data_IF_214005062881
#
_entry.id   IF_214005062881
#
_cell.length_a   1.000
_cell.length_b   1.000
_cell.length_c   1.000
_cell.angle_alpha   90.00
_cell.angle_beta   90.00
_cell.angle_gamma   90.00
#
_symmetry.space_group_name_H-M   'P 1'
#
loop_
_entity.id
_entity.type
_entity.pdbx_description
1 polymer ?
#
# COMPACT_ATOMS: atom_id res chain seq x y z
N UNK A 1 -15.79 -44.86 -28.11
CA UNK A 1 -15.76 -44.45 -26.78
C UNK A 1 -14.09 -43.59 -26.55
N UNK A 2 -14.41 -42.76 -26.53
CA UNK A 2 -12.81 -41.76 -26.12
C UNK A 2 -12.77 -40.33 -25.12
N UNK A 3 -14.35 -40.58 -24.91
CA UNK A 3 -14.55 -39.60 -23.66
C UNK A 3 -13.71 -39.06 -22.83
N UNK A 4 -13.96 -40.37 -21.97
CA UNK A 4 -13.63 -40.20 -20.62
C UNK A 4 -11.89 -39.99 -20.28
N UNK A 5 -11.26 -40.07 -20.96
CA UNK A 5 -9.31 -39.90 -20.80
C UNK A 5 -8.82 -38.59 -20.96
N UNK A 6 -9.83 -37.37 -21.38
CA UNK A 6 -9.89 -35.87 -21.78
C UNK A 6 -9.94 -35.38 -20.67
N UNK A 7 -10.92 -35.89 -19.66
CA UNK A 7 -11.14 -35.20 -18.57
C UNK A 7 -10.35 -34.67 -17.33
N UNK A 8 -9.41 -36.17 -17.15
CA UNK A 8 -8.60 -35.81 -16.27
C UNK A 8 -7.17 -35.40 -16.26
N UNK A 9 -7.05 -35.41 -17.54
CA UNK A 9 -5.65 -34.31 -18.00
C UNK A 9 -5.97 -32.75 -18.18
N UNK A 10 -7.10 -32.61 -18.61
CA UNK A 10 -7.55 -31.28 -18.09
C UNK A 10 -7.40 -30.66 -16.66
N UNK A 11 -7.85 -31.36 -15.83
CA UNK A 11 -7.65 -31.04 -14.36
C UNK A 11 -6.73 -31.23 -13.85
N UNK A 12 -5.28 -32.02 -14.11
CA UNK A 12 -4.18 -31.75 -13.52
C UNK A 12 -3.81 -30.38 -14.29
N UNK A 13 -3.68 -30.29 -15.69
CA UNK A 13 -3.14 -29.12 -15.90
C UNK A 13 -3.54 -27.48 -14.85
N UNK A 14 -4.97 -27.66 -15.03
CA UNK A 14 -5.82 -26.31 -14.24
C UNK A 14 -5.51 -26.40 -13.04
N UNK A 15 -5.28 -27.70 -11.91
CA UNK A 15 -4.20 -27.82 -10.75
C UNK A 15 -3.24 -27.26 -10.29
N UNK A 16 -2.47 -27.15 -11.37
CA UNK A 16 -1.16 -26.42 -11.23
C UNK A 16 -0.85 -25.59 -12.21
N UNK A 17 -1.12 -24.94 -13.48
CA UNK A 17 -1.14 -23.73 -14.04
C UNK A 17 -1.99 -23.00 -13.44
N UNK A 18 -3.72 -22.65 -13.20
CA UNK A 18 -3.95 -21.58 -12.17
C UNK A 18 -3.64 -21.23 -10.89
N UNK A 19 -3.18 -22.04 -9.99
CA UNK A 19 -2.74 -21.91 -8.68
C UNK A 19 -1.43 -21.30 -8.44
N UNK A 20 -0.79 -21.45 -9.20
CA UNK A 20 0.73 -20.69 -9.64
C UNK A 20 0.74 -19.30 -9.76
N UNK A 21 0.12 -19.34 -11.26
CA UNK A 21 -0.41 -17.87 -11.75
C UNK A 21 -0.96 -16.72 -10.73
N UNK A 22 -1.74 -17.36 -10.13
CA UNK A 22 -3.07 -16.74 -8.87
C UNK A 22 -2.05 -16.56 -8.11
N UNK A 23 -0.95 -17.34 -7.53
CA UNK A 23 0.02 -17.14 -6.14
C UNK A 23 1.08 -16.04 -6.57
N UNK A 24 1.89 -16.06 -7.74
CA UNK A 24 2.45 -14.95 -8.02
C UNK A 24 1.87 -13.50 -8.27
N UNK A 25 0.36 -13.59 -8.78
CA UNK A 25 -0.23 -12.14 -8.46
C UNK A 25 -0.49 -11.42 -7.38
N UNK A 26 -0.97 -12.80 -6.41
CA UNK A 26 -1.14 -12.41 -4.79
C UNK A 26 -0.17 -11.75 -4.22
N UNK A 27 1.06 -12.38 -4.78
CA UNK A 27 2.36 -12.08 -3.80
C UNK A 27 2.56 -10.30 -4.47
N UNK A 28 2.14 -10.08 -5.74
CA UNK A 28 2.70 -8.79 -6.29
C UNK A 28 1.76 -7.47 -5.48
N UNK A 29 0.13 -8.20 -5.70
CA UNK A 29 -0.77 -7.14 -4.86
C UNK A 29 -0.30 -7.14 -3.45
N UNK A 30 0.25 -8.13 -2.65
CA UNK A 30 0.28 -7.94 -0.86
C UNK A 30 1.73 -7.11 -1.24
N UNK A 31 2.74 -7.03 -2.10
CA UNK A 31 3.83 -6.10 -1.96
C UNK A 31 3.54 -5.07 -2.23
N UNK A 32 2.76 -4.71 -3.10
CA UNK A 32 1.42 -3.17 -3.09
C UNK A 32 1.09 -2.63 -2.44
N UNK A 33 0.15 -3.74 -1.81
CA UNK A 33 -0.62 -3.16 -0.76
C UNK A 33 0.28 -2.86 0.85
N UNK A 34 1.58 -3.32 0.76
CA UNK A 34 2.20 -3.29 2.11
C UNK A 34 3.22 -2.42 1.49
N UNK A 35 3.20 -1.87 0.50
CA UNK A 35 4.18 -1.07 -0.07
C UNK A 35 4.50 0.34 0.45
N UNK A 36 3.61 1.21 1.27
CA UNK A 36 3.19 2.27 2.01
C UNK A 36 4.02 1.95 3.81
N UNK A 37 3.94 0.72 3.84
CA UNK A 37 4.87 0.51 5.13
C UNK A 37 5.49 -0.55 5.33
N UNK A 38 5.87 -1.22 4.20
CA UNK A 38 7.69 -1.25 3.86
C UNK A 38 8.48 -0.18 3.59
N UNK A 39 7.96 0.48 2.55
CA UNK A 39 8.92 2.00 2.29
C UNK A 39 8.95 2.58 3.30
N UNK A 40 8.48 2.46 4.64
CA UNK A 40 8.90 2.98 6.12
C UNK A 40 10.11 2.95 6.72
N UNK A 41 10.67 2.02 6.19
CA UNK A 41 11.87 1.16 6.36
C UNK A 41 13.01 1.56 5.90
N UNK A 42 13.85 3.43 5.60
CA UNK A 42 14.57 4.08 5.05
C UNK A 42 15.70 2.78 4.32
N UNK A 43 15.77 2.45 3.33
CA UNK A 43 16.04 1.49 2.14
C UNK A 43 15.77 0.72 1.45
N UNK A 44 16.87 -0.09 0.34
CA UNK A 44 16.53 -0.59 -0.86
C UNK A 44 15.27 -1.43 -1.00
N UNK A 45 13.86 -0.95 -0.68
CA UNK A 45 12.68 -1.83 -0.27
C UNK A 45 12.12 -1.70 -1.28
N UNK A 46 12.43 -0.70 -2.26
CA UNK A 46 12.07 0.05 -3.41
C UNK A 46 11.78 -1.63 -4.24
N UNK A 47 12.86 -1.85 -4.22
CA UNK A 47 13.53 -2.86 -5.46
C UNK A 47 12.79 -4.36 -5.06
N UNK A 48 11.95 -4.57 -3.76
CA UNK A 48 10.93 -5.41 -3.76
C UNK A 48 9.56 -5.64 -4.44
N UNK A 49 9.15 -4.22 -4.97
CA UNK A 49 8.41 -4.39 -5.75
C UNK A 49 8.22 -4.61 -7.39
N UNK A 50 9.84 -4.18 -7.69
CA UNK A 50 10.37 -4.58 -9.01
C UNK A 50 10.65 -5.94 -8.91
N UNK A 51 11.19 -6.38 -8.00
CA UNK A 51 11.16 -7.45 -7.81
C UNK A 51 9.98 -8.57 -7.85
N UNK A 52 8.97 -8.52 -7.38
CA UNK A 52 8.08 -8.97 -7.13
C UNK A 52 7.52 -9.03 -8.67
N UNK A 53 7.10 -8.27 -9.65
CA UNK A 53 7.04 -7.85 -11.13
C UNK A 53 7.71 -8.99 -11.49
N UNK A 54 9.24 -8.56 -11.51
CA UNK A 54 10.17 -9.10 -12.90
C UNK A 54 10.00 -10.97 -12.63
N UNK A 55 9.44 -11.69 -11.11
CA UNK A 55 9.35 -12.87 -10.62
C UNK A 55 8.40 -13.54 -11.57
N UNK A 56 7.55 -12.47 -11.27
CA UNK A 56 5.55 -13.21 -11.43
C UNK A 56 6.02 -13.29 -12.95
N UNK A 57 6.10 -12.28 -13.76
CA UNK A 57 6.50 -12.28 -15.42
C UNK A 57 7.75 -13.66 -15.83
N UNK A 58 8.74 -13.63 -14.95
CA UNK A 58 9.43 -14.35 -15.24
C UNK A 58 9.42 -15.87 -15.49
N UNK A 59 8.34 -15.87 -14.00
CA UNK A 59 7.53 -17.60 -13.94
C UNK A 59 6.60 -17.56 -14.79
N UNK A 60 6.28 -17.00 -15.48
CA UNK A 60 4.86 -16.86 -16.18
C UNK A 60 5.39 -17.50 -17.12
N UNK A 61 6.40 -16.81 -17.57
CA UNK A 61 6.97 -16.98 -19.35
C UNK A 61 7.56 -18.69 -18.74
N UNK A 62 8.73 -18.86 -17.94
CA UNK A 62 9.18 -19.64 -18.01
C UNK A 62 7.53 -21.25 -18.02
N UNK A 63 6.88 -21.17 -17.29
CA UNK A 63 5.90 -21.61 -17.01
C UNK A 63 4.99 -22.18 -18.43
N UNK A 64 4.42 -21.04 -18.98
CA UNK A 64 4.10 -21.33 -20.54
C UNK A 64 5.12 -21.91 -21.25
N UNK A 65 6.59 -21.70 -21.33
CA UNK A 65 7.16 -22.54 -22.36
C UNK A 65 7.23 -23.75 -22.15
N UNK A 66 7.03 -24.04 -20.70
CA UNK A 66 7.50 -24.99 -20.32
C UNK A 66 6.32 -26.21 -20.44
N UNK A 67 5.18 -25.96 -20.53
CA UNK A 67 3.84 -26.29 -21.03
C UNK A 67 3.73 -26.13 -22.70
N UNK A 68 4.28 -25.27 -23.13
CA UNK A 68 4.44 -25.26 -24.84
C UNK A 68 5.13 -26.57 -25.40
N UNK A 69 6.19 -26.34 -24.66
CA UNK A 69 7.15 -27.50 -25.15
C UNK A 69 7.16 -28.98 -24.54
N UNK A 70 5.87 -29.00 -23.95
CA UNK A 70 5.29 -30.48 -23.80
C UNK A 70 4.28 -31.03 -24.59
N UNK A 71 3.65 -30.24 -25.55
CA UNK A 71 2.69 -29.83 -26.68
C UNK A 71 1.70 -29.44 -26.63
N UNK A 72 1.48 -29.15 -25.55
CA UNK A 72 0.30 -28.52 -25.05
C UNK A 72 -0.27 -26.80 -24.90
N UNK A 73 -0.33 -26.08 -25.94
CA UNK A 73 -0.33 -24.64 -26.54
C UNK A 73 -1.35 -23.74 -25.63
N UNK A 74 -2.72 -24.66 -25.79
CA UNK A 74 -3.92 -24.39 -25.15
C UNK A 74 -3.50 -23.58 -23.71
N UNK A 75 -2.91 -24.70 -23.34
CA UNK A 75 -2.67 -23.96 -21.28
C UNK A 75 -1.43 -22.96 -21.46
N UNK A 76 -0.28 -22.69 -22.32
CA UNK A 76 0.51 -21.60 -22.43
C UNK A 76 -0.39 -20.28 -22.19
N UNK A 77 -1.46 -20.56 -23.92
CA UNK A 77 -2.45 -19.24 -23.28
C UNK A 77 -2.97 -18.87 -22.53
N UNK A 78 -3.68 -19.91 -22.10
CA UNK A 78 -4.06 -19.76 -20.67
C UNK A 78 -3.71 -18.91 -19.66
N UNK A 79 -2.20 -19.51 -19.40
CA UNK A 79 -1.39 -18.46 -18.61
C UNK A 79 -1.29 -17.46 -18.90
N UNK A 80 -0.58 -16.95 -20.06
CA UNK A 80 -0.07 -15.56 -20.49
C UNK A 80 -1.89 -14.91 -20.29
N UNK A 81 -2.67 -15.48 -20.83
CA UNK A 81 -4.17 -14.38 -20.44
C UNK A 81 -4.65 -14.46 -19.35
N UNK A 82 -4.09 -15.40 -18.42
CA UNK A 82 -4.47 -15.23 -16.76
C UNK A 82 -3.79 -14.24 -16.15
N UNK A 83 -2.37 -14.31 -16.16
CA UNK A 83 -1.46 -13.64 -16.03
C UNK A 83 -1.59 -12.29 -16.54
N UNK A 84 -1.98 -11.61 -18.04
CA UNK A 84 -2.07 -10.44 -18.07
C UNK A 84 -3.62 -9.51 -17.67
N UNK A 85 -4.75 -10.77 -16.99
CA UNK A 85 -5.99 -10.72 -16.49
C UNK A 85 -5.62 -10.01 -15.06
N UNK A 86 -5.34 -10.76 -14.69
CA UNK A 86 -4.59 -10.36 -13.13
C UNK A 86 -3.94 -9.08 -13.33
N UNK A 87 -2.75 -8.92 -14.28
CA UNK A 87 -1.97 -7.76 -14.06
C UNK A 87 -2.97 -6.19 -14.04
N UNK A 88 -3.98 -6.44 -14.94
CA UNK A 88 -4.76 -5.17 -15.16
C UNK A 88 -5.38 -4.83 -13.69
N UNK A 89 -5.97 -4.88 -13.06
CA UNK A 89 -6.91 -4.66 -11.60
C UNK A 89 -5.35 -4.64 -11.05
N UNK A 90 -4.43 -5.05 -10.62
CA UNK A 90 -3.08 -5.07 -9.87
C UNK A 90 -2.08 -3.82 -10.32
N UNK A 91 -2.18 -3.28 -11.27
CA UNK A 91 -1.64 -2.26 -11.67
C UNK A 91 -2.81 -0.98 -11.57
N UNK A 92 -3.79 -0.91 -11.73
CA UNK A 92 -4.90 0.32 -11.83
C UNK A 92 -5.36 -0.06 -10.07
N UNK A 93 -4.96 -0.69 -9.36
CA UNK A 93 -5.45 -0.38 -8.40
C UNK A 93 -4.90 0.42 -7.44
N UNK A 94 -5.38 1.69 -7.03
CA UNK A 94 -4.45 2.56 -6.09
C UNK A 94 -4.29 1.85 -4.74
N UNK A 95 -3.66 1.57 -4.85
CA UNK A 95 -2.64 0.46 -3.56
C UNK A 95 -2.57 1.36 -2.22
N UNK A 96 -2.01 2.70 -2.42
CA UNK A 96 -1.83 3.55 -1.27
C UNK A 96 -3.08 4.21 -0.85
N UNK A 97 -3.77 4.49 -1.62
CA UNK A 97 -5.28 4.48 -0.95
C UNK A 97 -6.07 3.18 -0.07
N UNK A 98 -6.11 1.83 -0.46
CA UNK A 98 -6.49 0.83 -0.04
C UNK A 98 -5.88 0.71 1.39
N UNK A 99 -4.47 0.90 0.93
CA UNK A 99 -3.63 0.47 2.32
C UNK A 99 -3.83 1.33 3.79
N UNK A 100 -3.78 2.93 2.97
CA UNK A 100 -3.88 3.79 4.25
C UNK A 100 -5.68 3.29 4.59
N UNK A 101 -6.67 3.12 3.44
CA UNK A 101 -8.34 3.24 4.17
C UNK A 101 -8.26 1.98 5.18
N UNK A 102 -7.61 0.82 4.26
CA UNK A 102 -7.34 -0.24 5.39
C UNK A 102 -6.61 -0.34 6.81
N UNK A 103 -5.35 0.27 6.92
CA UNK A 103 -4.83 0.02 7.98
C UNK A 103 -5.71 1.60 9.10
N UNK A 104 -6.21 2.74 8.48
CA UNK A 104 -7.38 3.37 9.54
C UNK A 104 -8.34 2.22 9.71
N UNK A 105 -9.06 1.82 9.27
CA UNK A 105 -9.92 0.84 9.60
C UNK A 105 -9.68 0.05 10.53
N UNK A 106 -8.54 -0.77 10.35
CA UNK A 106 -8.43 -1.72 11.04
C UNK A 106 -7.86 -1.20 12.58
N UNK A 107 -7.47 -0.15 12.70
CA UNK A 107 -7.21 0.91 13.59
C UNK A 107 -7.93 1.96 14.24
N UNK A 108 -9.09 1.98 13.65
CA UNK A 108 -10.17 2.93 13.83
C UNK A 108 -10.34 3.68 15.84
N UNK A 109 -10.46 2.53 16.59
CA UNK A 109 -10.38 2.68 18.19
C UNK A 109 -9.29 3.54 18.33
N UNK A 110 -8.06 2.75 17.66
CA UNK A 110 -6.61 3.90 18.38
C UNK A 110 -6.48 5.13 17.60
N UNK A 111 -7.15 5.25 16.73
CA UNK A 111 -7.47 6.82 16.07
C UNK A 111 -8.04 7.62 16.69
N UNK A 112 -9.20 6.96 17.30
CA UNK A 112 -10.41 7.86 17.87
C UNK A 112 -9.52 8.04 19.37
N UNK A 113 -8.90 7.28 20.07
CA UNK A 113 -7.80 7.58 21.21
C UNK A 113 -6.75 8.58 21.13
N UNK A 114 -5.99 8.35 19.96
CA UNK A 114 -5.34 9.68 19.17
C UNK A 114 -5.55 10.63 19.20
N UNK A 115 -6.76 10.83 18.39
CA UNK A 115 -7.34 12.52 18.83
C UNK A 115 -7.88 12.95 19.79
N UNK A 116 -7.60 12.18 20.90
CA UNK A 116 -7.86 12.91 22.14
C UNK A 116 -6.67 13.86 22.56
N UNK A 117 -6.09 14.65 22.49
CA UNK A 117 -4.99 15.97 22.47
C UNK A 117 -4.55 15.59 23.58
N UNK A 118 -5.46 15.57 24.71
CA UNK A 118 -4.91 16.15 26.73
C UNK A 118 -4.25 14.25 26.52
N UNK A 119 -3.80 13.73 25.86
CA UNK A 119 -3.51 12.34 26.35
C UNK A 119 -1.93 12.01 25.85
N UNK A 120 -1.37 13.20 24.62
CA UNK A 120 -0.22 13.54 24.38
C UNK A 120 0.88 13.90 25.41
N UNK A 121 2.07 13.47 25.45
CA UNK A 121 3.37 13.54 26.59
C UNK A 121 3.98 14.97 25.91
N UNK A 122 4.24 15.82 26.46
CA UNK A 122 5.16 16.90 25.98
C UNK A 122 6.82 16.01 25.62
N UNK A 123 7.23 16.21 24.32
CA UNK A 123 8.62 16.20 23.85
C UNK A 123 9.25 17.11 22.64
N UNK A 124 10.49 17.31 22.87
CA UNK A 124 11.53 18.78 23.17
C UNK A 124 11.82 19.00 21.61
N UNK A 125 11.53 17.68 20.20
CA UNK A 125 12.43 18.01 19.42
C UNK A 125 11.81 17.12 18.39
N UNK A 126 10.58 15.98 18.40
CA UNK A 126 9.79 15.73 17.44
C UNK A 126 8.47 15.53 17.74
N UNK A 127 7.71 16.72 18.58
CA UNK A 127 6.54 16.55 18.50
C UNK A 127 5.85 16.39 20.33
N UNK A 128 4.58 15.38 20.55
CA UNK A 128 3.93 14.84 21.48
C UNK A 128 4.56 13.52 21.51
N UNK A 129 4.69 12.76 22.65
CA UNK A 129 5.03 11.33 22.10
C UNK A 129 3.46 11.05 22.96
N UNK A 130 3.47 9.73 22.07
CA UNK A 130 1.73 8.92 21.61
C UNK A 130 2.82 8.19 22.88
N UNK A 131 1.14 7.64 23.83
CA UNK A 131 1.03 6.58 24.49
C UNK A 131 1.54 4.99 24.19
N UNK A 132 2.28 4.35 24.68
CA UNK A 132 2.66 2.92 24.45
C UNK A 132 1.98 2.45 23.51
N UNK A 133 0.82 2.20 23.80
CA UNK A 133 -0.03 1.29 23.02
C UNK A 133 -0.65 2.03 21.57
N UNK A 134 -0.27 3.47 21.80
CA UNK A 134 -0.87 3.87 19.69
C UNK A 134 0.49 4.31 19.38
N UNK A 135 1.66 4.00 19.42
CA UNK A 135 3.06 4.16 19.03
C UNK A 135 3.39 3.71 17.62
N UNK A 136 2.25 2.68 17.03
CA UNK A 136 2.83 2.00 15.61
C UNK A 136 1.84 3.23 14.88
N UNK A 137 1.27 4.16 15.41
CA UNK A 137 0.17 4.84 14.56
C UNK A 137 0.54 5.38 13.62
N UNK A 138 2.13 5.89 13.89
CA UNK A 138 3.13 7.01 14.06
C UNK A 138 4.76 6.64 13.75
N UNK A 139 5.22 7.22 12.86
CA UNK A 139 6.35 7.52 12.68
C UNK A 139 6.71 7.40 14.09
N UNK A 140 7.71 7.21 15.02
CA UNK A 140 8.46 7.35 16.23
C UNK A 140 8.18 7.31 17.27
N UNK A 141 6.69 6.13 17.10
CA UNK A 141 5.55 6.91 18.06
C UNK A 141 4.92 8.80 18.87
N UNK A 142 5.21 9.27 17.86
CA UNK A 142 5.19 10.72 17.88
C UNK A 142 4.30 11.32 17.09
N UNK A 143 3.37 12.75 17.71
CA UNK A 143 2.39 12.94 16.99
C UNK A 143 2.53 14.67 16.96
N UNK A 144 1.57 15.59 16.03
CA UNK A 144 2.09 16.72 16.47
C UNK A 144 1.19 17.48 16.57
N UNK A 145 0.65 18.22 17.87
CA UNK A 145 -0.53 19.17 17.62
C UNK A 145 -0.34 20.42 16.25
N UNK A 146 -1.46 20.73 16.02
CA UNK A 146 -1.78 21.43 14.89
C UNK A 146 -3.46 21.99 15.14
N UNK A 147 -3.54 23.01 14.09
CA UNK A 147 -4.63 24.43 14.64
C UNK A 147 -4.67 24.65 15.84
N UNK A 148 -4.34 25.80 16.56
CA UNK A 148 -4.44 26.37 17.43
C UNK A 148 -3.90 25.09 18.59
N UNK A 149 -3.63 24.30 18.57
CA UNK A 149 -3.74 23.15 19.20
C UNK A 149 -4.52 22.05 19.73
N UNK A 150 -5.75 22.33 19.09
CA UNK A 150 -6.83 21.10 19.32
C UNK A 150 -6.52 20.39 18.01
N UNK A 151 -6.10 20.34 17.21
CA UNK A 151 -5.77 18.92 16.25
C UNK A 151 -4.67 18.02 16.39
N UNK A 152 -4.58 16.85 15.97
CA UNK A 152 -3.63 15.70 16.46
C UNK A 152 -3.23 15.64 14.29
N UNK A 153 -1.80 15.52 14.74
CA UNK A 153 -1.15 15.01 13.11
C UNK A 153 -0.39 13.66 13.46
N UNK A 154 -0.78 12.67 12.89
CA UNK A 154 0.12 11.37 13.02
C UNK A 154 1.04 10.88 11.68
N UNK A 155 2.09 12.03 11.62
CA UNK A 155 3.26 11.64 10.88
C UNK A 155 3.40 9.82 10.24
N UNK A 156 3.53 9.74 9.18
CA UNK A 156 3.87 8.59 8.27
C UNK A 156 5.07 8.83 7.41
N UNK A 157 6.33 7.80 7.76
CA UNK A 157 7.27 7.46 6.25
C UNK A 157 6.35 7.00 5.54
N UNK A 158 6.59 8.15 4.31
CA UNK A 158 6.44 7.58 2.89
C UNK A 158 7.70 7.99 2.10
N UNK A 159 8.29 7.33 2.30
CA UNK A 159 9.67 7.46 1.29
C UNK A 159 9.95 6.66 -0.19
N UNK A 160 8.64 6.79 -0.59
CA UNK A 160 8.57 6.13 -1.88
C UNK A 160 7.32 6.84 -3.00
N UNK A 161 7.13 7.13 -4.09
CA UNK A 161 8.68 8.03 -4.34
C UNK A 161 8.30 9.41 -3.80
N UNK A 162 8.69 10.01 -2.58
CA UNK A 162 9.02 11.56 -2.69
C UNK A 162 7.87 12.28 -2.00
N UNK A 163 6.89 11.54 -1.34
CA UNK A 163 5.79 12.02 -0.47
C UNK A 163 5.49 11.62 1.24
N UNK A 164 6.21 12.08 1.56
CA UNK A 164 5.76 11.89 3.06
C UNK A 164 4.29 12.45 3.40
N UNK A 165 3.80 11.39 4.34
CA UNK A 165 2.05 11.56 4.47
C UNK A 165 1.89 11.58 5.65
N UNK A 166 0.68 11.99 5.92
CA UNK A 166 -0.20 11.86 7.45
C UNK A 166 -1.35 12.10 7.49
N UNK A 167 -1.47 11.10 9.12
CA UNK A 167 -2.97 11.11 9.07
C UNK A 167 -3.30 12.64 9.91
N UNK A 168 -4.57 13.42 10.00
CA UNK A 168 -4.81 14.21 10.02
C UNK A 168 -6.31 14.74 10.69
N UNK A 169 -6.09 14.76 11.62
CA UNK A 169 -7.99 15.43 12.53
C UNK A 169 -7.53 16.45 13.36
N UNK A 170 -8.19 17.22 12.64
CA UNK A 170 -8.13 19.27 12.95
C UNK A 170 -8.55 19.61 14.04
N UNK A 171 -9.48 18.67 14.65
CA UNK A 171 -9.77 18.81 16.21
C UNK A 171 -11.01 19.82 15.74
N UNK A 172 -11.47 20.29 15.18
CA UNK A 172 -12.41 21.62 14.59
C UNK A 172 -13.06 21.24 12.86
N UNK A 173 -12.89 22.54 12.61
CA UNK A 173 -13.42 22.71 11.20
C UNK A 173 -12.84 21.78 10.10
N UNK A 174 -13.22 21.09 8.93
CA UNK A 174 -12.60 20.44 8.43
C UNK A 174 -11.34 20.99 7.66
N UNK A 175 -10.27 20.48 7.53
CA UNK A 175 -9.16 20.61 6.87
C UNK A 175 -9.47 21.92 5.55
N UNK A 176 -8.27 22.70 5.78
CA UNK A 176 -8.10 23.56 4.64
C UNK A 176 -7.26 22.64 3.29
N UNK A 177 -7.65 22.88 2.25
CA UNK A 177 -6.65 21.93 1.14
C UNK A 177 -5.29 21.98 1.40
N UNK A 178 -4.81 23.37 2.04
CA UNK A 178 -3.32 22.88 2.16
C UNK A 178 -3.04 23.17 3.81
N UNK A 179 -2.11 22.72 4.58
CA UNK A 179 -1.90 22.15 5.61
C UNK A 179 -0.42 22.82 6.07
N UNK A 180 -0.14 23.40 6.94
CA UNK A 180 1.48 23.49 7.40
C UNK A 180 1.44 22.53 8.33
N UNK A 181 2.61 21.74 7.99
CA UNK A 181 3.27 21.06 9.31
C UNK A 181 4.56 21.36 9.08
N UNK A 182 5.21 21.32 10.35
CA UNK A 182 6.72 21.74 10.16
C UNK A 182 6.99 22.97 9.17
N UNK A 183 8.44 22.39 8.66
CA UNK A 183 9.13 23.69 7.83
C UNK A 183 8.16 22.56 6.12
N UNK A 184 7.08 22.45 6.03
CA UNK A 184 6.70 21.66 4.60
C UNK A 184 4.80 22.18 4.73
N UNK A 185 4.53 22.09 3.19
CA UNK A 185 2.93 21.94 3.25
C UNK A 185 2.71 20.41 2.55
N UNK A 186 1.58 20.51 3.62
CA UNK A 186 0.78 19.01 3.01
C UNK A 186 -0.95 19.38 2.51
N UNK A 187 -0.87 18.72 1.69
CA UNK A 187 -2.34 18.68 1.00
C UNK A 187 -3.09 17.54 1.42
N UNK A 188 -4.33 17.93 1.17
CA UNK A 188 -5.21 17.37 1.53
C UNK A 188 -5.57 16.12 -0.01
N UNK A 189 -5.56 15.24 0.38
CA UNK A 189 -6.26 14.29 -0.26
C UNK A 189 -7.26 13.58 -0.07
N UNK A 190 -7.90 12.70 0.68
CA UNK A 190 -9.43 12.61 0.73
C UNK A 190 -9.12 11.99 2.33
N UNK A 191 -10.64 12.37 2.59
CA UNK A 191 -11.15 11.44 3.79
C UNK A 191 -11.36 10.47 4.24
N UNK A 192 -10.96 10.11 5.30
CA UNK A 192 -11.03 8.48 5.82
C UNK A 192 -12.44 7.81 6.64
N UNK A 193 -12.50 9.21 7.81
CA UNK A 193 -14.09 8.69 8.40
C UNK A 193 -13.63 9.73 9.19
N UNK A 194 -14.90 9.46 10.53
CA UNK A 194 -14.57 9.97 12.08
C UNK A 194 -13.56 11.48 11.97
N UNK A 195 -13.65 12.88 11.29
CA UNK A 195 -13.03 13.57 11.12
C UNK A 195 -11.55 13.03 11.32
N UNK A 196 -11.02 11.93 10.60
CA UNK A 196 -9.34 12.18 9.85
C UNK A 196 -9.42 11.95 8.50
N UNK A 197 -8.66 12.58 8.04
CA UNK A 197 -8.09 12.44 6.57
C UNK A 197 -6.58 12.41 6.39
N UNK A 198 -6.59 12.24 4.99
CA UNK A 198 -4.90 11.84 4.80
C UNK A 198 -4.69 12.43 4.03
N UNK A 199 -3.22 13.24 4.35
CA UNK A 199 -2.54 14.46 3.34
C UNK A 199 -0.96 13.93 2.93
N UNK A 200 -0.41 14.61 2.03
CA UNK A 200 0.52 14.20 1.39
C UNK A 200 1.50 15.53 1.07
N UNK A 201 2.75 15.37 1.72
CA UNK A 201 3.30 16.40 1.59
C UNK A 201 3.48 16.44 0.07
N UNK A 202 4.31 18.08 -0.58
CA UNK A 202 3.91 18.35 -1.86
C UNK A 202 5.61 17.81 -2.72
N UNK A 203 5.82 17.00 -3.55
CA UNK A 203 6.87 16.98 -4.17
C UNK A 203 7.53 18.24 -4.26
N UNK A 204 8.85 18.49 -3.58
CA UNK A 204 9.47 19.64 -3.45
C UNK A 204 9.82 19.47 -5.38
N UNK A 205 9.81 20.74 -5.45
CA UNK A 205 9.30 21.75 -6.93
C UNK A 205 10.50 21.21 -7.52
N UNK A 206 11.89 20.65 -7.01
CA UNK A 206 12.61 20.27 -8.14
C UNK A 206 12.57 18.50 -9.07
N UNK A 207 11.34 18.04 -8.41
CA UNK A 207 11.11 17.00 -9.32
C UNK A 207 10.24 17.23 -10.74
N UNK A 208 9.74 18.24 -11.09
CA UNK A 208 8.97 19.03 -12.20
C UNK A 208 9.67 19.22 -13.04
N UNK A 209 11.26 19.06 -13.45
CA UNK A 209 12.03 19.38 -13.73
C UNK A 209 13.08 17.96 -14.74
N UNK A 210 12.11 16.93 -15.10
CA UNK A 210 12.37 16.16 -16.65
C UNK A 210 11.09 15.71 -17.25
#
# INVERSE_FOLDING_TARGET
MDGASNGSRWTREAAVVVPVILGLWALVAAVEFSGVWIAQHRGPFSYLREVAYVYAVLLTAALALGVWRRGRPRWSIVALVLSAALAVPVLTAGWPRLSIDAYYRQHRADFAAAADANRLVPDDYYGLRLPPPLRHLSIEGAASRIGDGTGVLLPVWADYPDLPGAFVHPGGAPPTDIYRCYDSLYHFRWALGDGWYWFERDPVSWAAGR
#
